data_IF_922942473532
#
_entry.id   IF_922942473532
#
_cell.length_a   1.000
_cell.length_b   1.000
_cell.length_c   1.000
_cell.angle_alpha   90.00
_cell.angle_beta   90.00
_cell.angle_gamma   90.00
#
_symmetry.space_group_name_H-M   'P 1'
#
loop_
_entity.id
_entity.type
_entity.pdbx_description
1 polymer ?
#
# COMPACT_ATOMS: atom_id res chain seq x y z
N UNK A 1 11.72 -5.59 1.56
CA UNK A 1 10.95 -4.37 2.14
C UNK A 1 9.61 -4.63 2.03
N UNK A 2 9.15 -4.08 3.28
CA UNK A 2 7.16 -4.37 3.37
C UNK A 2 7.12 -3.13 3.32
N UNK A 3 5.93 -2.77 2.63
CA UNK A 3 5.39 -1.80 1.79
C UNK A 3 3.76 -1.63 3.22
N UNK A 4 4.17 -0.10 3.92
CA UNK A 4 3.61 0.39 5.23
C UNK A 4 2.26 1.35 3.93
N UNK A 5 1.70 1.13 4.72
CA UNK A 5 0.31 2.07 4.71
C UNK A 5 0.21 2.73 5.61
N UNK A 6 0.04 4.01 6.37
CA UNK A 6 -0.43 4.43 7.16
C UNK A 6 -2.30 5.08 6.95
N UNK A 7 -3.38 4.65 7.45
CA UNK A 7 -4.55 4.51 7.84
C UNK A 7 -4.56 6.16 8.61
N UNK A 8 -5.00 7.25 8.23
CA UNK A 8 -5.18 8.62 8.57
C UNK A 8 -6.52 8.78 8.50
N UNK A 9 -7.19 9.98 9.30
CA UNK A 9 -8.40 10.81 9.46
C UNK A 9 -8.42 11.26 10.91
N UNK A 10 -10.04 12.47 10.64
CA UNK A 10 -10.17 12.97 11.92
C UNK A 10 -10.78 11.63 12.76
N UNK A 11 -11.06 11.92 14.13
CA UNK A 11 -11.86 10.77 15.19
C UNK A 11 -13.40 11.17 14.36
N UNK A 12 -14.05 9.60 15.17
CA UNK A 12 -15.07 9.16 14.01
C UNK A 12 -15.33 9.20 12.83
N UNK A 13 -14.70 9.12 11.69
CA UNK A 13 -14.94 9.02 10.35
C UNK A 13 -14.85 7.29 9.96
N UNK A 14 -15.02 6.54 10.84
CA UNK A 14 -14.94 4.87 10.42
C UNK A 14 -13.69 4.42 10.52
N UNK A 15 -12.55 5.11 10.51
CA UNK A 15 -10.91 4.88 10.38
C UNK A 15 -10.55 3.22 10.90
N UNK A 16 -10.96 3.05 12.49
CA UNK A 16 -10.77 2.05 12.93
C UNK A 16 -11.88 0.92 13.24
N UNK A 17 -12.82 1.24 12.57
CA UNK A 17 -14.24 0.09 12.01
C UNK A 17 -13.64 -0.61 10.78
N UNK A 18 -13.03 0.14 9.76
CA UNK A 18 -12.63 -0.44 8.70
C UNK A 18 -11.22 -1.07 8.92
N UNK A 19 -10.33 -0.25 9.72
CA UNK A 19 -8.89 -1.32 10.31
C UNK A 19 -9.51 -2.82 10.60
N UNK A 20 -10.53 -2.57 11.48
CA UNK A 20 -10.65 -3.95 12.54
C UNK A 20 -11.46 -4.73 11.50
N UNK A 21 -12.44 -4.67 10.49
CA UNK A 21 -12.90 -5.48 9.31
C UNK A 21 -12.16 -6.05 8.47
N UNK A 22 -11.12 -5.62 8.02
CA UNK A 22 -10.14 -5.80 7.21
C UNK A 22 -9.21 -6.73 8.06
N UNK A 23 -8.32 -6.36 9.29
CA UNK A 23 -7.83 -7.09 10.24
C UNK A 23 -8.46 -8.77 10.73
N UNK A 24 -9.32 -8.94 11.29
CA UNK A 24 -10.62 -9.76 10.78
C UNK A 24 -10.38 -10.80 9.90
N UNK A 25 -11.03 -9.92 8.38
CA UNK A 25 -10.92 -10.98 7.57
C UNK A 25 -9.27 -11.52 7.06
N UNK A 26 -8.48 -10.99 7.14
CA UNK A 26 -6.80 -11.64 7.32
C UNK A 26 -6.41 -12.42 8.22
N UNK A 27 -7.11 -12.27 9.48
CA UNK A 27 -6.85 -13.19 10.69
C UNK A 27 -7.57 -14.39 9.85
N UNK A 28 -8.83 -14.59 9.67
CA UNK A 28 -9.27 -15.79 9.16
C UNK A 28 -8.74 -16.19 8.28
N UNK A 29 -8.31 -15.35 7.41
CA UNK A 29 -7.43 -16.22 5.75
C UNK A 29 -6.55 -17.26 6.45
N UNK A 30 -5.36 -15.87 7.40
CA UNK A 30 -3.94 -16.08 7.81
C UNK A 30 -4.04 -17.71 8.59
N UNK A 31 -5.08 -17.95 8.81
CA UNK A 31 -4.92 -19.74 9.44
C UNK A 31 -4.17 -20.65 8.39
N UNK A 32 -4.66 -20.24 6.90
CA UNK A 32 -3.38 -21.01 6.06
C UNK A 32 -2.13 -20.19 5.59
N UNK A 33 -1.97 -19.25 6.26
CA UNK A 33 -0.53 -18.59 6.12
C UNK A 33 0.24 -18.48 7.24
N UNK A 34 1.53 -19.48 7.43
CA UNK A 34 2.78 -18.70 8.00
C UNK A 34 3.08 -17.85 8.68
N UNK A 35 3.45 -17.38 9.61
CA UNK A 35 4.14 -16.21 10.12
C UNK A 35 3.66 -15.17 10.12
N UNK A 36 2.58 -14.76 9.85
CA UNK A 36 1.57 -13.60 10.24
C UNK A 36 1.24 -13.27 11.71
N UNK A 37 2.64 -12.53 12.26
CA UNK A 37 2.72 -11.76 14.01
C UNK A 37 1.68 -10.58 13.40
N UNK A 38 0.54 -11.06 14.51
CA UNK A 38 -0.69 -9.51 14.68
C UNK A 38 0.35 -8.81 16.01
N UNK A 39 0.49 -7.68 15.40
CA UNK A 39 0.25 -6.67 16.18
C UNK A 39 -1.09 -6.01 16.73
N UNK A 40 -1.27 -4.87 17.60
CA UNK A 40 -2.35 -4.68 18.18
C UNK A 40 -1.76 -3.16 16.74
N UNK A 41 -3.17 -2.44 16.07
CA UNK A 41 -2.91 -1.52 14.87
C UNK A 41 -1.98 -1.53 13.97
N UNK A 42 -1.86 -3.03 13.43
CA UNK A 42 -1.03 -3.91 12.48
C UNK A 42 -1.55 -4.52 12.37
N UNK A 43 -1.38 -5.13 10.81
CA UNK A 43 -1.78 -6.09 9.90
C UNK A 43 -1.54 -6.10 8.48
N UNK A 44 -0.97 -7.16 8.22
CA UNK A 44 -0.67 -7.59 6.78
C UNK A 44 -1.99 -7.10 5.88
N UNK A 45 -2.16 -7.27 4.35
CA UNK A 45 -3.16 -7.90 3.79
C UNK A 45 -2.23 -8.31 2.35
N UNK A 46 -3.18 -8.88 2.13
CA UNK A 46 -2.52 -9.99 1.08
C UNK A 46 -2.79 -9.40 -0.46
N UNK A 47 -1.84 -9.09 -0.64
CA UNK A 47 -1.69 -8.63 -2.35
C UNK A 47 -2.99 -9.91 -3.42
N UNK A 48 -4.01 -9.21 -3.87
CA UNK A 48 -4.36 -10.42 -4.94
C UNK A 48 -4.04 -10.82 -5.93
N UNK A 49 -3.32 -12.29 -6.10
CA UNK A 49 -2.61 -12.03 -7.75
C UNK A 49 -3.08 -13.09 -8.13
N UNK A 50 -3.76 -13.24 -9.20
CA UNK A 50 -4.37 -14.32 -9.75
C UNK A 50 -2.87 -15.29 -11.11
N UNK A 51 -1.86 -14.66 -11.14
CA UNK A 51 -0.69 -15.09 -11.78
C UNK A 51 -0.46 -16.25 -10.63
N UNK A 52 -0.10 -15.74 -9.60
CA UNK A 52 0.25 -16.34 -8.35
C UNK A 52 0.04 -18.01 -8.22
N UNK A 53 -1.31 -18.22 -8.12
CA UNK A 53 -1.87 -19.27 -8.40
C UNK A 53 -1.89 -20.40 -9.41
N UNK A 54 -2.01 -19.80 -10.41
CA UNK A 54 -1.51 -20.20 -12.21
C UNK A 54 0.26 -20.97 -11.86
N UNK A 55 0.75 -20.19 -11.51
CA UNK A 55 2.24 -20.26 -11.40
C UNK A 55 3.31 -21.16 -10.05
N UNK A 56 2.01 -21.60 -9.36
CA UNK A 56 1.88 -22.39 -7.82
C UNK A 56 1.42 -23.62 -8.77
N UNK A 57 1.26 -23.71 -9.67
CA UNK A 57 0.15 -25.06 -10.37
C UNK A 57 0.96 -25.88 -11.33
N UNK A 58 1.95 -24.95 -11.51
CA UNK A 58 2.80 -25.35 -12.85
C UNK A 58 4.09 -26.03 -11.96
N UNK A 59 3.86 -28.01 -12.15
CA UNK A 59 4.82 -28.79 -12.50
C UNK A 59 4.23 -29.57 -10.89
N UNK A 60 4.59 -29.45 -9.50
CA UNK A 60 4.27 -30.17 -8.69
C UNK A 60 2.71 -29.15 -7.70
N UNK A 61 2.18 -29.21 -7.62
CA UNK A 61 1.44 -28.15 -6.38
C UNK A 61 1.92 -27.59 -5.67
N UNK A 62 2.62 -26.46 -5.56
CA UNK A 62 3.17 -25.92 -4.61
C UNK A 62 1.68 -24.78 -3.72
N UNK A 63 2.39 -24.75 -2.18
CA UNK A 63 1.67 -23.70 -1.56
C UNK A 63 1.63 -22.46 -2.67
N UNK A 64 1.34 -21.74 -2.30
CA UNK A 64 0.94 -20.32 -3.05
C UNK A 64 1.25 -19.06 -1.80
N UNK A 65 2.09 -18.37 -1.45
CA UNK A 65 2.15 -17.19 -0.52
C UNK A 65 2.38 -16.18 -1.20
N UNK A 66 1.14 -15.08 -1.53
CA UNK A 66 1.18 -14.23 -1.64
C UNK A 66 2.18 -12.70 -1.11
N UNK A 67 2.36 -11.74 -1.78
CA UNK A 67 3.04 -10.84 -1.65
C UNK A 67 1.94 -9.53 -0.27
N UNK A 68 2.30 -9.16 0.39
CA UNK A 68 1.06 -8.46 1.39
C UNK A 68 2.13 -6.72 1.73
N UNK A 69 1.27 -5.63 1.76
CA UNK A 69 1.09 -5.21 2.40
C UNK A 69 1.04 -4.97 4.04
N UNK A 70 1.51 -3.52 4.29
CA UNK A 70 1.40 -3.43 5.97
C UNK A 70 0.43 -2.26 6.10
N UNK A 71 -0.80 -2.54 6.83
CA UNK A 71 -1.85 -1.72 7.26
C UNK A 71 -1.61 -1.29 8.49
N UNK A 72 -1.77 0.32 8.99
CA UNK A 72 -1.47 0.50 10.42
C UNK A 72 -2.25 1.19 10.73
N UNK A 73 -3.52 1.32 11.49
CA UNK A 73 -4.40 1.98 12.12
C UNK A 73 -3.47 3.31 13.39
N UNK A 74 -3.10 4.05 12.53
CA UNK A 74 -2.57 5.46 13.34
C UNK A 74 -4.04 6.32 14.08
N UNK A 75 -3.40 6.43 15.39
CA UNK A 75 -4.39 7.11 16.06
C UNK A 75 -5.32 8.75 15.38
N UNK A 76 -5.78 8.98 15.80
CA UNK A 76 -6.28 9.92 14.72
C UNK A 76 -5.96 11.48 14.77
N UNK A 77 -5.81 11.91 13.79
CA UNK A 77 -5.56 13.33 14.28
C UNK A 77 -6.24 14.08 14.71
N UNK A 78 -5.58 14.76 15.83
CA UNK A 78 -6.43 16.31 16.70
C UNK A 78 -5.32 17.44 16.01
N UNK A 79 -6.53 18.36 15.67
CA UNK A 79 -6.36 19.65 15.52
C UNK A 79 -4.95 20.29 16.30
N UNK A 80 -3.60 20.80 15.75
CA UNK A 80 -2.95 20.93 17.05
C UNK A 80 -2.01 20.00 16.75
N UNK A 81 -1.50 18.60 16.29
CA UNK A 81 -0.96 17.89 16.53
C UNK A 81 0.54 18.48 16.26
N UNK A 82 0.57 19.28 14.96
CA UNK A 82 1.58 20.06 14.48
C UNK A 82 2.71 20.60 15.47
N UNK A 83 2.10 21.38 16.46
CA UNK A 83 2.75 22.20 17.72
C UNK A 83 3.25 21.37 19.04
N UNK A 84 3.52 20.18 18.68
CA UNK A 84 3.90 18.83 19.37
C UNK A 84 3.77 18.56 21.04
N UNK A 85 2.63 18.88 21.20
CA UNK A 85 2.37 17.83 22.31
C UNK A 85 1.87 16.60 22.35
N UNK A 86 2.83 15.82 22.81
CA UNK A 86 2.38 14.31 23.73
C UNK A 86 2.43 13.89 22.62
N UNK A 87 0.72 12.89 21.89
CA UNK A 87 -0.05 12.28 20.88
C UNK A 87 -0.08 12.33 19.68
N UNK A 88 0.22 13.70 19.39
CA UNK A 88 0.65 14.46 18.14
C UNK A 88 1.85 13.99 17.51
N UNK A 89 3.54 13.93 18.49
CA UNK A 89 4.46 13.55 17.73
C UNK A 89 4.63 12.01 17.53
N UNK A 90 4.01 11.31 18.04
CA UNK A 90 3.87 10.33 17.93
C UNK A 90 3.05 9.75 16.56
N UNK A 91 1.95 9.89 16.41
CA UNK A 91 0.90 9.59 15.20
C UNK A 91 2.13 10.43 13.93
N UNK A 92 2.69 11.17 13.74
CA UNK A 92 3.39 11.67 13.23
C UNK A 92 4.84 10.87 12.30
N UNK A 93 5.15 10.60 14.18
CA UNK A 93 6.49 9.93 13.15
C UNK A 93 5.97 8.29 12.95
N UNK A 94 4.55 7.45 13.04
CA UNK A 94 4.06 6.65 12.57
C UNK A 94 3.78 6.63 11.36
N UNK A 95 3.23 7.52 10.72
CA UNK A 95 3.28 8.24 9.16
C UNK A 95 4.16 8.55 8.58
N UNK A 96 5.30 8.85 9.35
CA UNK A 96 6.76 8.71 8.64
C UNK A 96 7.65 7.63 7.99
N UNK A 97 6.97 6.93 8.77
CA UNK A 97 7.72 5.60 8.56
C UNK A 97 6.91 4.67 7.17
N UNK A 98 6.08 5.24 7.36
CA UNK A 98 4.74 4.74 6.00
C UNK A 98 5.43 5.35 4.37
N UNK A 99 4.89 4.44 3.81
CA UNK A 99 5.18 4.66 2.03
C UNK A 99 3.88 5.64 1.43
N UNK A 100 3.10 5.33 1.99
CA UNK A 100 1.49 5.81 1.53
C UNK A 100 0.60 6.25 2.39
N UNK A 101 -0.10 7.22 2.47
CA UNK A 101 -1.00 7.63 3.58
C UNK A 101 -2.78 7.30 2.68
N UNK A 102 -3.05 6.47 4.08
CA UNK A 102 -4.52 6.33 3.45
C UNK A 102 -5.52 7.07 4.38
N UNK A 103 -5.87 7.96 3.38
CA UNK A 103 -6.90 9.32 4.20
C UNK A 103 -8.30 8.73 4.45
N UNK A 104 -9.13 8.35 5.08
CA UNK A 104 -10.61 8.19 5.33
C UNK A 104 -11.23 8.93 5.79
N UNK A 105 -12.11 9.47 4.66
CA UNK A 105 -12.49 10.56 4.79
C UNK A 105 -14.30 10.45 5.16
N UNK A 106 -15.10 11.07 5.76
CA UNK A 106 -16.63 10.80 6.17
C UNK A 106 -17.08 11.08 5.28
N UNK A 107 -18.37 10.38 4.94
CA UNK A 107 -19.50 11.09 3.67
C UNK A 107 -20.91 10.20 4.20
N UNK A 108 -20.79 10.12 5.19
CA UNK A 108 -22.21 9.30 5.50
C UNK A 108 -22.60 10.22 6.68
N UNK A 109 -24.04 10.40 7.08
CA UNK A 109 -24.48 10.92 8.16
C UNK A 109 -24.88 9.59 9.15
N UNK A 110 -24.75 10.05 10.46
CA UNK A 110 -25.12 8.93 11.96
C UNK A 110 -25.14 9.70 12.88
N UNK A 111 -26.64 9.46 13.49
CA UNK A 111 -26.67 10.50 14.42
C UNK A 111 -26.34 10.14 16.13
N UNK A 112 -25.84 8.90 16.16
CA UNK A 112 -25.35 8.23 16.73
C UNK A 112 -23.70 8.44 16.99
N UNK A 113 -22.86 9.15 15.75
CA UNK A 113 -21.88 9.45 15.52
C UNK A 113 -21.58 10.98 15.64
N UNK A 114 -21.31 10.82 16.90
CA UNK A 114 -20.70 12.91 16.94
C UNK A 114 -19.97 13.50 16.13
N UNK A 115 -19.81 14.32 14.76
CA UNK A 115 -19.06 14.99 14.23
C UNK A 115 -18.49 16.07 15.26
N UNK A 116 -16.90 16.36 14.92
CA UNK A 116 -15.82 16.75 15.82
C UNK A 116 -16.46 18.30 15.38
N UNK A 117 -16.99 18.88 14.31
CA UNK A 117 -17.32 20.03 14.00
C UNK A 117 -18.60 20.28 13.56
N UNK A 118 -19.37 19.01 14.62
CA UNK A 118 -20.95 19.30 14.08
C UNK A 118 -21.61 19.11 12.81
N UNK A 119 -21.18 19.45 11.77
CA UNK A 119 -21.34 19.06 10.31
C UNK A 119 -20.16 18.50 9.14
N UNK A 120 -20.69 17.13 8.36
CA UNK A 120 -20.31 16.64 7.48
C UNK A 120 -20.05 17.50 6.62
N UNK A 121 -18.18 17.60 6.37
CA UNK A 121 -18.01 18.55 5.32
C UNK A 121 -16.74 17.65 4.86
N UNK A 122 -16.80 16.78 3.96
CA UNK A 122 -15.43 15.99 3.62
C UNK A 122 -14.35 16.47 3.17
N UNK A 123 -14.59 17.97 1.99
CA UNK A 123 -13.16 18.50 1.82
C UNK A 123 -12.84 19.06 3.27
N UNK A 124 -13.39 20.08 4.01
CA UNK A 124 -13.04 21.05 5.56
C UNK A 124 -12.19 19.86 6.15
N UNK A 125 -12.73 18.67 6.20
CA UNK A 125 -12.26 17.67 7.03
C UNK A 125 -10.88 17.12 6.64
N UNK A 126 -10.59 16.47 5.25
CA UNK A 126 -10.04 16.18 4.60
C UNK A 126 -8.98 17.46 4.45
N UNK A 127 -8.94 19.11 4.23
CA UNK A 127 -8.22 20.04 4.31
C UNK A 127 -7.31 20.11 5.55
N UNK A 128 -8.63 19.82 6.62
CA UNK A 128 -7.76 20.06 8.29
C UNK A 128 -6.68 19.08 8.14
N UNK A 129 -6.68 17.64 7.85
CA UNK A 129 -5.59 17.15 7.98
C UNK A 129 -4.18 17.13 6.99
N UNK A 130 -4.73 17.55 5.92
CA UNK A 130 -3.47 17.87 4.74
C UNK A 130 -2.75 18.92 5.65
N UNK A 131 -3.71 20.05 6.29
CA UNK A 131 -2.65 21.39 6.92
C UNK A 131 -1.66 20.83 7.28
N UNK A 132 -2.54 20.04 8.74
CA UNK A 132 -1.68 19.07 9.76
C UNK A 132 -0.33 18.80 9.44
N UNK A 133 -0.31 17.80 8.13
CA UNK A 133 0.76 17.79 7.67
C UNK A 133 1.84 18.39 7.52
N UNK A 134 1.10 19.18 6.17
CA UNK A 134 2.15 20.34 5.64
C UNK A 134 2.68 21.04 7.09
N UNK A 135 2.19 21.52 7.81
CA UNK A 135 2.75 22.15 8.84
C UNK A 135 3.44 21.32 9.54
N UNK A 136 3.74 20.35 9.71
CA UNK A 136 4.47 19.29 10.60
C UNK A 136 5.80 18.78 9.72
N UNK A 137 5.99 18.97 8.51
CA UNK A 137 6.50 19.10 7.61
C UNK A 137 7.21 20.51 7.09
N UNK A 138 6.84 21.33 7.29
CA UNK A 138 7.41 23.12 7.39
C UNK A 138 8.49 22.70 8.36
N UNK A 139 7.85 23.03 9.37
CA UNK A 139 8.26 23.20 11.16
C UNK A 139 9.73 21.84 11.05
N UNK A 140 9.25 20.63 10.72
CA UNK A 140 10.53 19.81 10.17
C UNK A 140 11.78 20.11 9.67
N UNK A 141 11.72 20.91 8.18
CA UNK A 141 12.22 21.13 7.39
C UNK A 141 13.16 22.26 7.83
N UNK A 142 12.22 23.06 8.60
CA UNK A 142 12.89 24.66 9.19
C UNK A 142 14.16 24.57 10.18
N UNK A 143 13.67 23.09 11.10
CA UNK A 143 14.87 22.58 12.10
C UNK A 143 16.00 21.75 11.52
N UNK A 144 15.49 21.33 10.06
CA UNK A 144 17.13 20.89 9.51
C UNK A 144 17.59 21.97 8.48
N UNK A 145 17.11 23.15 8.38
CA UNK A 145 17.88 24.04 7.84
C UNK A 145 18.10 24.81 9.05
N UNK A 146 18.33 25.09 10.39
CA UNK A 146 18.73 25.64 11.56
C UNK A 146 20.07 24.56 11.82
N UNK A 147 20.26 23.73 11.40
CA UNK A 147 21.67 22.48 11.31
C UNK A 147 22.45 23.21 10.38
N UNK A 148 24.17 23.15 11.52
CA UNK A 148 24.79 23.37 10.47
C UNK A 148 25.71 22.45 9.67
N UNK A 149 25.16 21.53 10.07
CA UNK A 149 25.69 20.15 8.49
C UNK A 149 24.35 20.27 7.36
N UNK A 150 23.87 20.86 7.58
CA UNK A 150 22.57 20.83 6.47
C UNK A 150 23.35 22.10 5.74
N UNK A 151 23.75 21.31 4.29
CA UNK A 151 25.16 22.16 3.45
C UNK A 151 25.17 21.54 1.73
N UNK A 152 24.87 21.85 0.93
CA UNK A 152 25.11 21.74 -0.60
C UNK A 152 24.06 21.61 -0.93
N UNK A 153 23.57 20.41 -2.20
CA UNK A 153 22.37 19.61 -2.75
C UNK A 153 21.34 19.65 -1.76
N UNK A 154 21.52 19.69 -0.19
CA UNK A 154 20.09 18.95 0.97
C UNK A 154 19.79 20.47 1.08
N UNK A 155 20.55 21.08 1.46
CA UNK A 155 20.16 22.59 2.21
C UNK A 155 19.55 23.49 0.36
N UNK A 156 19.70 23.09 -0.66
CA UNK A 156 19.23 23.56 -2.34
C UNK A 156 17.93 23.56 -2.21
N UNK A 157 17.49 22.02 -2.38
CA UNK A 157 16.43 21.07 -1.85
C UNK A 157 15.37 21.45 -0.88
N UNK A 158 15.65 21.86 0.65
CA UNK A 158 15.54 21.95 1.33
C UNK A 158 14.73 23.21 1.11
N UNK A 159 15.51 24.22 1.22
CA UNK A 159 14.88 25.85 0.76
C UNK A 159 14.25 25.83 -0.27
N UNK A 160 13.77 25.25 -1.68
CA UNK A 160 12.71 24.82 -2.54
C UNK A 160 12.03 23.90 -2.15
N UNK A 161 11.82 23.22 -0.84
CA UNK A 161 10.55 22.23 -0.57
C UNK A 161 9.66 23.62 0.34
N UNK A 162 10.85 24.20 1.74
CA UNK A 162 10.40 25.12 2.51
C UNK A 162 9.11 25.98 1.74
N UNK A 163 9.84 26.34 1.01
CA UNK A 163 9.16 27.77 -0.01
C UNK A 163 7.87 27.68 -0.47
N UNK A 164 7.76 26.09 -1.05
CA UNK A 164 6.70 25.90 -1.54
C UNK A 164 5.39 25.00 -0.68
N UNK A 165 5.99 25.26 0.59
CA UNK A 165 5.20 24.52 2.42
C UNK A 165 4.41 26.24 2.42
N UNK A 166 5.60 27.01 2.55
CA UNK A 166 4.93 28.10 2.99
C UNK A 166 3.77 28.58 1.67
N UNK A 167 4.32 28.52 0.22
CA UNK A 167 3.04 28.86 -0.36
C UNK A 167 2.06 27.80 -0.25
N UNK A 168 1.59 26.71 0.49
CA UNK A 168 0.23 25.67 0.53
C UNK A 168 0.79 25.02 0.08
N UNK A 169 1.77 24.57 -1.04
CA UNK A 169 1.91 23.66 -1.32
C UNK A 169 2.48 22.55 -0.85
N UNK A 170 2.01 21.02 -1.25
CA UNK A 170 2.79 20.13 -0.83
C UNK A 170 4.00 19.62 -1.44
N UNK A 171 5.00 19.15 -0.74
CA UNK A 171 6.00 18.45 -1.30
C UNK A 171 6.06 17.43 -2.91
N UNK A 172 4.95 17.01 -2.91
CA UNK A 172 4.84 16.03 -3.69
C UNK A 172 4.45 16.83 -5.14
N UNK A 173 4.00 17.97 -5.23
CA UNK A 173 3.58 19.07 -6.10
C UNK A 173 4.34 20.30 -6.78
N UNK A 174 5.51 19.94 -5.45
CA UNK A 174 6.44 21.18 -6.02
C UNK A 174 7.29 20.55 -7.03
N UNK A 175 7.34 19.64 -7.71
CA UNK A 175 7.74 19.87 -9.12
C UNK A 175 9.50 19.22 -8.52
N UNK A 176 9.57 18.00 -7.61
CA UNK A 176 11.40 18.11 -7.36
C UNK A 176 11.74 16.74 -8.11
N UNK A 177 12.84 16.98 -9.05
CA UNK A 177 13.29 16.09 -9.82
C UNK A 177 13.48 14.74 -8.47
N UNK A 178 13.57 13.63 -9.20
CA UNK A 178 14.20 12.02 -8.59
C UNK A 178 15.40 11.95 -7.81
N UNK A 179 16.44 13.13 -8.31
CA UNK A 179 17.67 13.28 -7.61
C UNK A 179 17.20 14.07 -6.19
N UNK A 180 16.71 15.02 -6.11
CA UNK A 180 16.01 15.88 -5.41
C UNK A 180 15.48 15.19 -3.78
N UNK A 181 14.42 14.19 -4.84
CA UNK A 181 13.40 13.31 -3.70
C UNK A 181 14.64 12.66 -3.23
N UNK A 182 15.19 11.90 -3.71
CA UNK A 182 15.76 11.45 -3.10
C UNK A 182 17.45 11.76 -1.91
N UNK A 183 17.80 12.79 -2.27
CA UNK A 183 18.77 13.43 -1.55
C UNK A 183 17.88 14.01 -0.06
N UNK A 184 16.64 14.08 0.15
CA UNK A 184 15.38 14.61 0.97
C UNK A 184 15.00 13.32 1.73
N UNK A 185 15.35 12.01 1.01
CA UNK A 185 14.92 10.96 1.28
C UNK A 185 14.57 10.35 3.11
N UNK A 186 15.72 10.61 3.68
CA UNK A 186 16.15 10.45 5.02
C UNK A 186 14.79 11.51 5.99
N UNK A 187 14.50 12.78 5.51
CA UNK A 187 13.60 13.60 6.15
C UNK A 187 11.90 12.70 6.42
N UNK A 188 11.92 12.06 5.46
CA UNK A 188 10.42 11.27 5.86
C UNK A 188 9.65 12.46 5.58
N UNK A 189 9.36 12.79 4.51
CA UNK A 189 8.43 13.79 4.74
C UNK A 189 6.74 13.84 4.45
N UNK A 190 6.37 13.96 5.29
CA UNK A 190 4.25 13.53 5.11
C UNK A 190 4.36 14.00 4.01
N UNK A 191 3.78 15.27 3.41
CA UNK A 191 3.49 15.82 2.37
C UNK A 191 4.17 15.14 0.65
N UNK A 192 5.18 15.06 0.98
CA UNK A 192 6.00 13.99 -0.31
C UNK A 192 5.33 12.63 -0.69
N UNK A 193 4.53 12.03 0.45
CA UNK A 193 3.90 10.99 0.17
C UNK A 193 2.38 10.60 -0.85
N UNK A 194 2.29 9.85 -1.55
CA UNK A 194 0.83 9.88 -2.00
C UNK A 194 -0.09 9.61 -0.94
N UNK A 195 -1.33 10.01 -1.75
CA UNK A 195 -2.36 9.89 -0.48
C UNK A 195 -3.67 9.18 -1.32
N UNK A 196 -4.05 8.15 -1.18
CA UNK A 196 -5.45 7.79 -1.53
C UNK A 196 -6.52 7.75 -0.33
N UNK A 197 -7.31 8.78 -1.02
CA UNK A 197 -8.54 9.32 -0.06
C UNK A 197 -9.35 7.68 -0.52
N UNK A 198 -9.74 7.15 1.30
CA UNK A 198 -10.79 6.02 1.18
C UNK A 198 -12.44 7.01 1.72
N UNK A 199 -13.02 7.10 0.56
CA UNK A 199 -14.37 7.99 1.25
C UNK A 199 -15.38 7.08 1.54
N UNK A 200 -15.63 7.08 2.72
CA UNK A 200 -16.23 5.69 4.04
C UNK A 200 -17.84 7.03 3.46
N UNK A 201 -18.62 5.77 2.87
CA UNK A 201 -20.13 6.18 2.85
C UNK A 201 -20.40 4.98 3.48
N UNK A 202 -22.26 5.27 3.47
CA UNK A 202 -23.26 4.51 3.95
C UNK A 202 -23.37 3.16 3.06
N UNK A 203 -24.18 2.40 3.55
CA UNK A 203 -24.73 1.03 2.63
C UNK A 203 -24.82 1.21 1.35
N UNK A 204 -26.11 2.50 1.58
CA UNK A 204 -27.21 2.40 0.37
C UNK A 204 -26.53 3.27 -0.67
N UNK A 205 -25.57 4.13 -0.59
CA UNK A 205 -24.54 5.41 -0.93
C UNK A 205 -23.66 4.43 -1.65
N UNK A 206 -23.09 3.33 -0.91
CA UNK A 206 -21.73 2.51 -1.35
C UNK A 206 -22.65 1.68 -2.40
N UNK A 207 -23.61 1.22 -2.27
CA UNK A 207 -24.49 0.32 -3.39
C UNK A 207 -25.15 0.48 -4.18
N UNK A 208 -26.53 0.92 -3.86
CA UNK A 208 -27.83 2.00 -4.99
C UNK A 208 -26.98 3.36 -5.77
N UNK A 209 -26.83 3.85 -4.71
CA UNK A 209 -26.36 5.64 -5.57
C UNK A 209 -24.67 5.54 -5.84
N UNK A 210 -23.71 4.22 -6.31
CA UNK A 210 -22.78 4.17 -6.27
C UNK A 210 -22.12 4.92 -7.65
N UNK A 211 -23.24 5.63 -8.38
CA UNK A 211 -22.18 6.27 -9.49
C UNK A 211 -22.47 7.91 -9.03
N UNK A 212 -23.80 8.49 -8.46
CA UNK A 212 -23.77 9.33 -7.50
C UNK A 212 -22.39 9.72 -6.84
N UNK A 213 -21.97 8.74 -5.72
CA UNK A 213 -21.15 9.05 -4.70
C UNK A 213 -19.73 8.33 -5.24
N UNK A 214 -19.76 7.98 -6.57
CA UNK A 214 -17.99 8.12 -7.30
C UNK A 214 -18.25 9.85 -8.10
N UNK A 215 -19.51 10.14 -8.86
CA UNK A 215 -19.20 11.32 -9.15
C UNK A 215 -18.82 12.76 -7.70
N UNK A 216 -19.60 12.17 -6.74
CA UNK A 216 -19.05 13.17 -5.26
C UNK A 216 -17.72 12.77 -4.79
N UNK A 217 -16.88 12.03 -4.95
CA UNK A 217 -15.33 11.50 -5.13
C UNK A 217 -14.75 12.44 -5.63
N UNK A 218 -15.42 11.88 -7.10
CA UNK A 218 -14.73 13.06 -8.31
C UNK A 218 -14.39 14.34 -7.93
N UNK A 219 -15.77 15.20 -7.48
CA UNK A 219 -15.84 16.60 -7.29
C UNK A 219 -14.63 16.59 -6.37
N UNK A 220 -15.12 16.32 -5.30
CA UNK A 220 -13.99 16.17 -3.96
C UNK A 220 -12.78 15.79 -4.28
N UNK A 221 -11.94 15.13 -5.00
CA UNK A 221 -10.84 15.70 -5.41
C UNK A 221 -10.17 16.67 -6.08
N UNK A 222 -11.25 17.26 -7.05
CA UNK A 222 -11.23 18.54 -7.54
C UNK A 222 -11.11 19.82 -6.47
N UNK A 223 -11.79 19.89 -5.77
CA UNK A 223 -12.30 20.70 -4.68
C UNK A 223 -10.72 20.62 -3.82
N UNK A 224 -10.10 19.84 -3.01
CA UNK A 224 -8.97 19.49 -2.16
C UNK A 224 -8.03 20.76 -2.68
N UNK A 225 -7.52 21.64 -2.46
CA UNK A 225 -6.62 22.39 -2.45
C UNK A 225 -5.24 21.78 -2.53
N UNK A 226 -5.17 21.05 -1.43
CA UNK A 226 -3.61 19.71 -1.01
C UNK A 226 -3.86 18.90 -1.83
N UNK A 227 -4.48 18.29 -3.23
CA UNK A 227 -4.67 17.17 -3.98
C UNK A 227 -3.93 17.59 -5.06
N UNK A 228 -2.90 15.78 -5.02
CA UNK A 228 -2.27 15.86 -6.51
C UNK A 228 -2.64 15.43 -7.32
N UNK A 229 -3.15 15.64 -8.16
CA UNK A 229 -4.60 14.42 -9.21
C UNK A 229 -3.00 13.61 -9.86
N UNK A 230 -1.37 13.76 -10.12
CA UNK A 230 -0.88 12.96 -10.82
C UNK A 230 -0.68 11.81 -9.77
N UNK A 231 -0.44 11.89 -8.58
CA UNK A 231 -0.15 11.03 -7.11
C UNK A 231 -1.08 10.50 -6.16
N UNK A 232 -2.38 11.31 -6.06
CA UNK A 232 -3.63 10.90 -4.94
C UNK A 232 -4.77 10.33 -6.05
N UNK A 233 -5.15 9.24 -5.20
CA UNK A 233 -6.24 8.78 -6.11
C UNK A 233 -7.31 8.91 -4.91
N UNK A 234 -8.74 8.34 -5.62
CA UNK A 234 -9.40 7.79 -4.37
C UNK A 234 -10.08 6.44 -4.22
N UNK A 235 -10.84 5.86 -3.47
CA UNK A 235 -11.61 4.86 -3.77
C UNK A 235 -13.08 4.87 -2.35
N UNK A 236 -13.72 4.34 -2.75
CA UNK A 236 -15.52 3.92 -2.20
C UNK A 236 -15.07 2.76 -1.12
N UNK A 237 -15.12 3.27 -0.09
CA UNK A 237 -15.58 2.19 1.24
C UNK A 237 -16.86 2.38 2.00
N UNK A 238 -17.30 1.50 2.19
CA UNK A 238 -18.31 1.12 3.83
C UNK A 238 -17.81 0.28 4.45
N UNK A 239 -17.26 1.14 6.06
CA UNK A 239 -16.39 0.74 6.93
C UNK A 239 -17.59 -0.32 7.62
N UNK A 240 -18.99 0.12 7.79
CA UNK A 240 -20.22 -0.48 8.32
C UNK A 240 -20.00 -1.56 8.17
N UNK A 241 -20.37 -1.75 5.99
CA UNK A 241 -20.41 -2.90 5.71
C UNK A 241 -19.82 -3.82 5.79
N UNK A 242 -18.79 -3.65 5.72
CA UNK A 242 -17.45 -4.39 6.07
C UNK A 242 -17.07 -5.49 7.16
N UNK A 243 -17.77 -4.16 8.25
CA UNK A 243 -17.83 -5.05 9.49
C UNK A 243 -18.85 -5.91 10.06
N UNK A 244 -19.54 -5.72 8.92
CA UNK A 244 -21.46 -6.34 9.21
C UNK A 244 -20.79 -8.21 8.52
N UNK A 245 -20.40 -7.64 7.42
CA UNK A 245 -20.04 -8.98 6.43
C UNK A 245 -18.79 -9.90 6.92
N UNK A 246 -17.58 -9.51 8.19
CA UNK A 246 -16.60 -9.62 8.04
C UNK A 246 -16.43 -11.38 8.50
N UNK A 247 -17.26 -11.61 9.12
CA UNK A 247 -17.81 -13.08 9.90
C UNK A 247 -18.35 -14.17 9.57
N UNK A 248 -19.32 -13.21 8.37
CA UNK A 248 -20.44 -14.08 8.05
C UNK A 248 -19.49 -15.29 7.01
N UNK A 249 -20.54 -16.31 6.70
CA UNK A 249 -20.02 -17.68 6.15
C UNK A 249 -19.79 -17.09 4.67
N UNK A 250 -19.54 -17.49 3.51
CA UNK A 250 -19.56 -17.47 1.76
C UNK A 250 -21.16 -17.55 1.69
N UNK A 251 -22.06 -18.36 2.32
CA UNK A 251 -23.56 -18.22 1.52
C UNK A 251 -23.95 -16.95 2.11
N UNK A 252 -23.87 -16.88 3.54
CA UNK A 252 -24.97 -15.71 4.84
C UNK A 252 -24.04 -14.07 3.76
N UNK A 253 -22.99 -14.04 3.32
CA UNK A 253 -22.14 -12.98 2.71
C UNK A 253 -23.49 -13.08 1.66
N UNK A 254 -23.13 -13.22 0.89
CA UNK A 254 -23.81 -13.43 -0.13
C UNK A 254 -25.12 -13.16 -0.30
N UNK A 255 -25.96 -13.83 0.32
CA UNK A 255 -27.63 -14.02 0.67
C UNK A 255 -27.46 -12.50 1.19
N UNK A 256 -26.73 -11.93 2.46
CA UNK A 256 -27.22 -10.76 2.74
C UNK A 256 -26.74 -9.30 1.98
N UNK A 257 -25.45 -9.72 0.93
CA UNK A 257 -25.57 -8.58 -0.22
C UNK A 257 -26.74 -8.77 -1.30
N UNK A 258 -27.05 -9.91 -1.54
CA UNK A 258 -28.01 -9.91 -2.58
C UNK A 258 -29.62 -9.22 -2.02
N UNK A 259 -29.79 -9.32 -0.36
CA UNK A 259 -30.92 -8.95 0.06
C UNK A 259 -30.56 -7.39 0.07
N UNK A 260 -29.33 -6.23 -0.27
CA UNK A 260 -29.22 -5.06 -0.04
C UNK A 260 -28.92 -4.61 -1.73
N UNK A 261 -29.20 -5.37 -2.43
CA UNK A 261 -28.48 -4.96 -3.86
C UNK A 261 -27.36 -5.19 -4.68
N UNK A 262 -26.61 -5.71 -3.71
CA UNK A 262 -25.31 -6.15 -3.97
C UNK A 262 -24.46 -6.66 -4.95
N UNK A 263 -23.82 -6.84 -6.21
CA UNK A 263 -23.79 -8.43 -6.54
C UNK A 263 -22.78 -8.90 -5.43
N UNK A 264 -22.96 -10.45 -5.53
CA UNK A 264 -21.56 -11.10 -4.88
C UNK A 264 -20.35 -10.96 -5.16
N UNK A 265 -20.61 -10.62 -6.90
CA UNK A 265 -18.61 -10.65 -7.32
C UNK A 265 -18.23 -9.64 -6.98
N UNK A 266 -18.97 -7.98 -6.52
CA UNK A 266 -18.15 -6.95 -6.31
C UNK A 266 -17.08 -6.90 -4.81
N UNK A 267 -16.05 -6.76 -4.98
CA UNK A 267 -14.86 -6.57 -4.64
C UNK A 267 -14.69 -6.19 -3.53
N UNK A 268 -14.03 -6.51 -1.85
CA UNK A 268 -14.13 -5.81 -0.67
C UNK A 268 -13.28 -5.07 -0.61
N UNK A 269 -13.04 -4.22 0.08
CA UNK A 269 -11.81 -3.30 0.55
C UNK A 269 -10.83 -4.40 0.89
N UNK A 270 -10.65 -5.12 1.41
CA UNK A 270 -9.36 -6.03 1.69
C UNK A 270 -8.69 -6.70 0.56
N UNK A 271 -9.69 -6.64 -0.93
CA UNK A 271 -9.38 -7.10 -2.07
C UNK A 271 -8.77 -5.70 -2.75
N UNK A 272 -9.55 -4.54 -2.97
CA UNK A 272 -9.32 -3.47 -4.05
C UNK A 272 -8.02 -2.66 -3.55
N UNK A 273 -7.86 -2.22 -2.17
CA UNK A 273 -7.16 -1.61 -1.20
C UNK A 273 -5.78 -1.93 -1.66
N UNK A 274 -5.43 -2.90 -1.42
CA UNK A 274 -3.92 -3.83 -1.84
C UNK A 274 -3.50 -3.77 -2.91
N UNK A 275 -4.45 -3.70 -4.13
CA UNK A 275 -4.29 -3.66 -5.88
C UNK A 275 -4.43 -1.93 -6.08
N UNK A 276 -5.07 -1.14 -5.19
CA UNK A 276 -5.03 0.51 -5.32
C UNK A 276 -3.37 0.91 -5.08
N UNK A 277 -3.57 0.15 -3.78
CA UNK A 277 -1.75 0.78 -3.14
C UNK A 277 -0.73 0.36 -4.10
N UNK A 278 -0.58 -1.10 -4.87
CA UNK A 278 0.29 -1.57 -5.63
C UNK A 278 0.29 -0.56 -6.80
N UNK A 279 -0.77 -0.37 -7.03
CA UNK A 279 -0.74 0.86 -8.36
C UNK A 279 -0.43 2.14 -8.54
N UNK A 280 -0.78 2.30 -7.53
CA UNK A 280 0.06 4.52 -6.89
C UNK A 280 1.11 3.97 -6.47
N UNK A 281 1.86 3.41 -5.68
CA UNK A 281 3.17 3.13 -5.84
C UNK A 281 3.86 2.56 -6.96
N UNK A 282 3.38 1.97 -8.09
CA UNK A 282 3.99 1.68 -9.22
C UNK A 282 4.46 0.32 -8.92
N UNK A 283 4.68 -0.49 -7.89
CA UNK A 283 4.69 -1.91 -7.23
C UNK A 283 4.45 -2.70 -8.25
N UNK A 284 5.60 -3.62 -8.66
CA UNK A 284 5.75 -4.97 -9.94
C UNK A 284 5.79 -6.17 -8.35
N UNK A 285 5.72 -7.48 -9.30
CA UNK A 285 5.46 -8.92 -8.51
C UNK A 285 6.17 -9.74 -9.32
N UNK A 286 6.96 -10.47 -8.84
CA UNK A 286 8.08 -11.45 -9.35
C UNK A 286 7.94 -12.55 -8.16
N UNK A 287 8.11 -13.42 -8.86
CA UNK A 287 7.76 -15.31 -8.08
C UNK A 287 8.91 -15.60 -7.60
N UNK A 288 9.21 -16.51 -6.86
CA UNK A 288 10.30 -17.60 -6.18
C UNK A 288 9.69 -18.45 -6.19
N UNK A 289 9.98 -20.05 -6.53
CA UNK A 289 9.71 -21.03 -5.74
C UNK A 289 9.59 -22.32 -6.84
N UNK A 290 8.68 -23.43 -6.29
CA UNK A 290 8.82 -24.94 -6.78
C UNK A 290 8.12 -24.60 -8.20
N UNK A 291 8.57 -25.90 -9.55
CA UNK A 291 8.41 -25.98 -10.67
C UNK A 291 9.84 -25.64 -11.47
N UNK A 292 10.60 -25.29 -10.74
CA UNK A 292 12.09 -24.87 -11.21
C UNK A 292 13.22 -26.20 -10.59
N UNK A 293 13.52 -27.46 -11.03
CA UNK A 293 14.42 -28.27 -10.49
C UNK A 293 15.70 -27.45 -10.44
N UNK A 294 16.40 -27.44 -9.45
CA UNK A 294 16.14 -28.98 -7.87
C UNK A 294 15.25 -28.85 -7.10
N UNK A 295 14.22 -27.54 -7.11
CA UNK A 295 13.92 -27.15 -5.92
C UNK A 295 13.14 -27.86 -4.94
N UNK A 296 13.56 -27.85 -4.00
CA UNK A 296 12.93 -28.78 -2.63
C UNK A 296 11.78 -28.05 -1.46
N UNK A 297 11.53 -26.68 -2.35
CA UNK A 297 10.87 -25.60 -1.76
C UNK A 297 9.44 -26.26 -2.23
N UNK A 298 8.35 -26.56 -1.26
CA UNK A 298 7.01 -26.78 -1.93
C UNK A 298 5.83 -25.40 -1.53
N UNK A 299 6.93 -24.61 -1.65
CA UNK A 299 6.02 -23.05 -1.65
C UNK A 299 6.65 -22.20 -3.00
N UNK A 300 5.39 -21.64 -3.91
CA UNK A 300 5.55 -20.59 -4.63
C UNK A 300 5.65 -19.17 -4.12
N UNK A 301 6.39 -18.11 -3.87
CA UNK A 301 6.20 -16.91 -3.02
C UNK A 301 6.28 -15.40 -4.41
N UNK A 302 5.55 -14.78 -3.68
CA UNK A 302 4.89 -13.71 -4.64
C UNK A 302 6.20 -12.46 -3.66
N UNK A 303 7.18 -11.71 -4.49
CA UNK A 303 7.67 -10.73 -4.04
C UNK A 303 7.50 -9.46 -4.32
N UNK A 304 7.32 -8.25 -3.57
CA UNK A 304 6.77 -6.50 -4.15
C UNK A 304 8.59 -6.43 -4.68
N UNK A 305 8.29 -6.07 -5.59
CA UNK A 305 9.69 -5.45 -6.85
C UNK A 305 9.57 -3.57 -6.73
N UNK A 306 10.03 -2.82 -6.24
CA UNK A 306 9.70 -1.57 -6.77
C UNK A 306 9.90 -1.00 -7.99
N UNK A 307 9.63 0.22 -8.31
CA UNK A 307 9.62 0.82 -9.38
C UNK A 307 11.24 0.61 -10.27
N UNK A 308 11.93 1.07 -9.09
CA UNK A 308 13.66 0.65 -9.60
C UNK A 308 14.10 -0.28 -9.96
N UNK A 309 13.00 -1.37 -9.80
CA UNK A 309 13.82 -2.82 -9.97
C UNK A 309 14.27 -3.42 -8.17
N UNK A 310 14.67 -4.64 -7.99
CA UNK A 310 15.39 -5.29 -7.13
C UNK A 310 16.39 -6.04 -7.52
N UNK A 311 17.20 -5.51 -7.54
CA UNK A 311 18.44 -6.90 -8.14
C UNK A 311 18.27 -8.56 -7.67
N UNK A 312 18.66 -8.83 -8.63
CA UNK A 312 18.63 -10.71 -8.45
C UNK A 312 19.56 -10.74 -6.83
N UNK A 313 20.67 -9.91 -7.06
CA UNK A 313 21.28 -10.19 -5.92
C UNK A 313 20.73 -10.30 -4.49
N UNK A 314 19.78 -8.81 -4.62
CA UNK A 314 19.20 -8.27 -3.15
C UNK A 314 18.05 -9.58 -3.13
N UNK A 315 17.57 -9.79 -4.26
CA UNK A 315 16.03 -10.68 -4.20
C UNK A 315 16.41 -12.28 -3.50
N UNK A 316 17.85 -12.39 -3.64
CA UNK A 316 18.67 -13.54 -3.38
C UNK A 316 18.78 -13.46 -1.61
N UNK A 317 19.10 -11.92 -1.23
CA UNK A 317 18.91 -11.68 0.00
C UNK A 317 17.80 -11.42 1.05
N UNK A 318 17.05 -11.72 -0.04
CA UNK A 318 15.30 -11.67 0.52
C UNK A 318 14.98 -13.11 1.22
N UNK A 319 15.78 -13.94 0.17
CA UNK A 319 15.42 -15.61 0.79
C UNK A 319 16.29 -15.96 1.27
N UNK A 320 17.47 -16.07 1.69
CA UNK A 320 18.52 -16.06 2.43
C UNK A 320 20.04 -15.41 2.65
N UNK A 321 20.35 -15.19 3.03
CA UNK A 321 21.65 -14.73 3.79
C UNK A 321 22.83 -15.13 2.80
N UNK A 322 22.81 -16.53 3.15
CA UNK A 322 23.53 -17.84 2.23
C UNK A 322 23.77 -17.84 0.99
N UNK A 323 22.50 -17.49 0.69
CA UNK A 323 22.01 -17.46 -1.21
C UNK A 323 22.59 -16.21 -1.46
N UNK A 324 22.87 -14.98 -1.00
CA UNK A 324 23.33 -13.39 -1.21
C UNK A 324 24.74 -14.08 -2.09
N UNK A 325 25.55 -14.36 -0.58
CA UNK A 325 26.58 -14.44 0.26
C UNK A 325 27.01 -15.83 -1.73
N UNK A 326 26.39 -16.93 -1.47
CA UNK A 326 26.79 -18.23 -2.76
C UNK A 326 26.10 -17.49 -4.02
N UNK A 327 25.14 -16.43 -4.55
CA UNK A 327 25.15 -16.11 -5.21
C UNK A 327 26.00 -16.28 -6.92
N UNK A 328 25.67 -17.27 -8.01
CA UNK A 328 26.36 -17.29 -8.93
C UNK A 328 25.29 -16.87 -10.25
N UNK A 329 24.66 -17.29 -10.42
CA UNK A 329 23.48 -16.72 -11.86
C UNK A 329 21.99 -16.55 -11.08
N UNK A 330 21.05 -15.62 -12.07
CA UNK A 330 19.77 -16.50 -11.48
C UNK A 330 19.08 -16.81 -12.98
N UNK A 331 18.44 -17.86 -13.19
CA UNK A 331 17.44 -18.27 -14.15
C UNK A 331 16.22 -17.11 -14.18
N UNK A 332 15.73 -16.92 -15.42
CA UNK A 332 14.61 -16.02 -15.71
C UNK A 332 13.46 -16.27 -16.36
N UNK A 333 12.80 -16.70 -15.96
CA UNK A 333 11.42 -16.63 -17.16
C UNK A 333 9.97 -16.22 -16.73
N UNK A 334 9.78 -15.64 -17.65
CA UNK A 334 8.05 -14.36 -17.73
C UNK A 334 7.00 -15.43 -17.26
N UNK A 335 6.62 -15.17 -16.28
CA UNK A 335 4.80 -16.09 -15.42
C UNK A 335 4.10 -16.56 -16.82
N UNK A 336 4.00 -16.23 -17.36
CA UNK A 336 3.22 -16.39 -18.75
C UNK A 336 3.52 -17.03 -19.65
N UNK A 337 4.80 -16.99 -19.81
CA UNK A 337 5.02 -18.02 -20.66
C UNK A 337 5.67 -19.93 -19.55
N UNK A 338 5.71 -19.79 -18.52
CA UNK A 338 6.11 -20.51 -17.86
C UNK A 338 4.51 -21.36 -17.62
N UNK A 339 3.66 -20.42 -17.51
CA UNK A 339 2.21 -21.47 -17.54
C UNK A 339 1.33 -21.75 -19.17
N UNK A 340 2.10 -20.97 -19.75
CA UNK A 340 1.78 -21.33 -21.44
C UNK A 340 2.40 -22.92 -21.23
N UNK A 341 3.63 -22.93 -21.28
CA UNK A 341 3.95 -24.20 -21.72
C UNK A 341 4.29 -25.54 -20.66
N UNK A 342 3.36 -24.84 -19.73
CA UNK A 342 2.65 -25.75 -17.93
C UNK A 342 4.02 -26.57 -17.68
N UNK A 343 5.43 -26.16 -17.61
CA UNK A 343 6.31 -26.88 -16.99
C UNK A 343 7.58 -25.74 -17.08
N UNK A 344 8.63 -25.94 -16.22
CA UNK A 344 9.82 -24.69 -16.08
C UNK A 344 10.71 -25.49 -17.62
N UNK A 345 10.56 -26.66 -17.44
CA UNK A 345 12.19 -27.46 -19.02
C UNK A 345 11.42 -27.33 -20.11
N UNK A 346 9.87 -26.87 -20.24
CA UNK A 346 9.04 -26.80 -21.26
C UNK A 346 9.74 -25.64 -22.20
N UNK A 347 9.60 -24.64 -21.17
CA UNK A 347 9.88 -23.42 -21.26
C UNK A 347 11.26 -23.05 -21.82
N UNK A 348 11.96 -23.65 -21.18
CA UNK A 348 13.47 -23.81 -20.73
C UNK A 348 13.80 -24.56 -22.87
N UNK A 349 13.55 -25.42 -23.02
CA UNK A 349 13.62 -25.95 -24.37
C UNK A 349 13.51 -25.28 -25.21
N UNK A 350 12.29 -24.20 -25.16
CA UNK A 350 12.29 -23.11 -25.84
C UNK A 350 12.75 -22.01 -25.66
N UNK A 351 13.70 -22.07 -25.01
CA UNK A 351 14.78 -21.34 -24.93
C UNK A 351 14.15 -19.60 -24.27
N UNK A 352 12.85 -19.99 -23.56
CA UNK A 352 12.41 -18.85 -22.87
C UNK A 352 13.40 -18.12 -21.40
N UNK A 353 13.89 -19.29 -20.89
CA UNK A 353 14.98 -19.52 -19.73
C UNK A 353 16.11 -18.24 -20.14
N UNK A 354 16.14 -17.24 -19.84
CA UNK A 354 17.57 -16.55 -19.47
C UNK A 354 18.18 -16.08 -18.49
N UNK A 355 20.03 -16.36 -18.42
CA UNK A 355 20.58 -16.38 -17.86
C UNK A 355 20.91 -15.15 -17.47
N UNK A 356 20.44 -14.55 -15.75
CA UNK A 356 20.64 -13.33 -15.59
C UNK A 356 22.12 -13.27 -14.70
N UNK A 357 22.74 -11.95 -14.74
CA UNK A 357 23.56 -11.94 -13.69
C UNK A 357 23.25 -10.83 -12.29
N UNK A 358 24.08 -10.60 -11.35
CA UNK A 358 23.86 -10.41 -9.80
C UNK A 358 23.31 -8.67 -10.19
N UNK A 359 23.42 -8.30 -11.15
CA UNK A 359 22.77 -7.13 -11.49
C UNK A 359 21.76 -6.54 -11.66
N UNK A 360 21.09 -7.91 -12.55
CA UNK A 360 20.06 -7.59 -13.25
C UNK A 360 18.82 -7.19 -12.57
N UNK A 361 18.13 -6.17 -13.18
CA UNK A 361 16.92 -5.98 -12.17
C UNK A 361 15.41 -6.74 -12.23
N UNK A 362 15.07 -7.37 -11.61
CA UNK A 362 14.07 -8.15 -11.67
C UNK A 362 12.36 -7.16 -12.60
N UNK A 363 12.35 -7.95 -13.22
CA UNK A 363 10.75 -7.32 -13.84
C UNK A 363 9.46 -7.78 -13.19
N UNK A 364 8.83 -6.72 -13.58
CA UNK A 364 7.12 -7.47 -13.41
C UNK A 364 6.72 -9.32 -14.28
N UNK A 365 6.36 -10.32 -13.20
CA UNK A 365 5.67 -10.94 -13.77
C UNK A 365 7.12 -12.27 -13.92
N UNK A 366 8.37 -11.52 -13.45
CA UNK A 366 9.50 -12.29 -13.35
C UNK A 366 9.49 -13.70 -12.33
N UNK A 367 9.77 -15.41 -12.98
CA UNK A 367 9.47 -16.26 -11.71
C UNK A 367 11.63 -16.40 -12.29
N UNK A 368 11.71 -16.18 -10.50
CA UNK A 368 13.76 -16.18 -10.67
C UNK A 368 13.32 -17.46 -9.76
N UNK A 369 14.74 -17.94 -10.64
CA UNK A 369 15.49 -19.13 -9.69
C UNK A 369 17.21 -18.85 -9.54
N UNK A 370 17.32 -18.45 -8.11
CA UNK A 370 18.31 -17.92 -8.12
C UNK A 370 19.79 -19.41 -8.02
N UNK A 371 20.97 -19.86 -8.74
CA UNK A 371 21.73 -20.44 -8.75
C UNK A 371 22.68 -20.47 -7.50
N UNK A 372 23.02 -20.96 -6.68
CA UNK A 372 24.22 -20.15 -5.78
C UNK A 372 24.96 -21.57 -4.86
N UNK A 373 26.13 -21.47 -4.44
CA UNK A 373 26.92 -22.23 -3.94
C UNK A 373 27.13 -22.09 -2.25
N UNK A 374 26.87 -22.84 -1.58
CA UNK A 374 27.22 -22.76 -0.48
C UNK A 374 28.80 -22.61 -0.31
#
# INVERSE_FOLDING_TARGET
MKVKCGLVGLPNVGKSTLFNAISQKTIAQAKNFPFCTIEPNITPIPIPDPILQRVASVGQKSKALPATITLIDVAGLVRGASRGEGLGNKFLATVRECDIIIHVVRNYEDEDVIHVDGKIDPVADAEVVNLELLLADLAHVERRLERTTCVGDERNVLLKVQKGLEDGLNARSIGLTYEEKHTIKSMGLLTLKPVLYAFNTDEVDFTLNKQETIDQAAAFMSQIGYCDQQTDSYTLVSAKLESEIVLLSIEERNAYLESIGVECTTPLTYQTLPLLVKDILSLSLAYTGPGVPPERSMTTKTHIVQPRGVRAIELAGKLHGDIERGFIHAEVVDARDMIKYESYNAAKDDGRVRMEGKDYSVQDNDVVLIKWRK
#
